data_IF_318854055823
#
_entry.id   IF_318854055823
#
_cell.length_a   1.000
_cell.length_b   1.000
_cell.length_c   1.000
_cell.angle_alpha   90.00
_cell.angle_beta   90.00
_cell.angle_gamma   90.00
#
_symmetry.space_group_name_H-M   'P 1'
#
loop_
_entity.id
_entity.type
_entity.pdbx_description
1 polymer ?
#
# COMPACT_ATOMS: atom_id res chain seq x y z
N UNK A 1 24.03 -73.61 5.12
CA UNK A 1 22.71 -73.64 5.45
C UNK A 1 22.10 -72.65 6.68
N UNK A 2 22.88 -73.05 7.82
CA UNK A 2 23.20 -71.93 9.10
C UNK A 2 23.88 -70.85 8.91
N UNK A 3 25.40 -70.84 8.60
CA UNK A 3 25.52 -69.59 7.94
C UNK A 3 25.54 -68.86 7.06
N UNK A 4 24.49 -69.33 5.97
CA UNK A 4 23.77 -68.04 5.13
C UNK A 4 22.90 -67.59 5.92
N UNK A 5 22.24 -68.45 6.38
CA UNK A 5 20.82 -67.79 7.03
C UNK A 5 20.99 -66.72 8.52
N UNK A 6 22.52 -66.89 9.23
CA UNK A 6 22.63 -65.96 10.05
C UNK A 6 23.60 -64.55 9.19
N UNK A 7 24.12 -64.64 7.92
CA UNK A 7 24.36 -63.64 7.65
C UNK A 7 23.58 -63.15 6.76
N UNK A 8 22.09 -63.63 6.65
CA UNK A 8 20.88 -62.58 5.86
C UNK A 8 20.52 -62.13 7.12
N UNK A 9 20.12 -62.78 8.35
CA UNK A 9 19.80 -62.24 9.77
C UNK A 9 20.21 -60.90 10.24
N UNK A 10 21.94 -60.77 9.77
CA UNK A 10 22.60 -59.74 10.35
C UNK A 10 22.68 -58.57 9.48
N UNK A 11 22.71 -58.90 7.94
CA UNK A 11 22.24 -57.66 7.06
C UNK A 11 21.33 -57.17 7.27
N UNK A 12 20.26 -58.05 7.23
CA UNK A 12 18.50 -57.13 7.77
C UNK A 12 18.66 -56.46 9.00
N UNK A 13 19.29 -56.87 9.90
CA UNK A 13 19.32 -56.63 11.44
C UNK A 13 20.31 -55.08 10.98
N UNK A 14 21.18 -55.09 10.89
CA UNK A 14 22.19 -53.61 10.22
C UNK A 14 21.22 -52.67 9.14
N UNK A 15 20.16 -53.18 8.51
CA UNK A 15 19.43 -52.61 7.43
C UNK A 15 18.48 -51.82 7.96
N UNK A 16 18.06 -52.71 9.21
CA UNK A 16 16.71 -52.15 10.30
C UNK A 16 16.96 -51.47 11.59
N UNK A 17 18.57 -51.09 11.95
CA UNK A 17 19.38 -50.17 12.93
C UNK A 17 19.86 -48.64 11.51
N UNK A 18 20.27 -48.85 10.60
CA UNK A 18 20.09 -47.86 9.62
C UNK A 18 18.65 -47.44 9.90
N UNK A 19 18.03 -47.62 9.01
CA UNK A 19 16.30 -47.21 8.85
C UNK A 19 15.87 -46.66 10.25
N UNK A 20 16.26 -46.96 11.64
CA UNK A 20 15.72 -46.54 12.36
C UNK A 20 16.47 -45.04 12.84
N UNK A 21 17.90 -45.26 12.73
CA UNK A 21 18.61 -44.26 13.22
C UNK A 21 18.52 -43.27 11.90
N UNK A 22 17.70 -42.92 10.73
CA UNK A 22 17.40 -42.48 9.74
C UNK A 22 15.77 -41.75 10.05
N UNK A 23 15.06 -42.39 10.72
CA UNK A 23 13.45 -42.33 11.30
C UNK A 23 13.87 -40.94 12.59
N UNK A 24 14.62 -41.65 13.22
CA UNK A 24 15.46 -40.64 14.48
C UNK A 24 15.85 -39.23 14.23
N UNK A 25 16.60 -39.25 13.41
CA UNK A 25 17.04 -38.02 12.69
C UNK A 25 15.97 -37.41 12.20
N UNK A 26 14.93 -37.78 11.66
CA UNK A 26 13.72 -37.25 10.78
C UNK A 26 12.70 -36.83 11.94
N UNK A 27 13.13 -37.53 13.17
CA UNK A 27 11.89 -37.33 14.21
C UNK A 27 12.44 -35.58 14.43
N UNK A 28 13.94 -36.13 15.05
CA UNK A 28 14.21 -34.67 15.71
C UNK A 28 14.51 -33.92 14.83
N UNK A 29 14.58 -33.52 13.51
CA UNK A 29 14.33 -32.43 12.39
C UNK A 29 13.11 -31.86 12.41
N UNK A 30 12.32 -32.63 12.79
CA UNK A 30 10.49 -32.33 12.81
C UNK A 30 10.18 -31.84 13.88
N UNK A 31 10.82 -31.91 15.33
CA UNK A 31 10.60 -31.22 16.26
C UNK A 31 11.25 -29.73 16.80
N UNK A 32 12.12 -30.04 16.22
CA UNK A 32 13.20 -28.53 15.67
C UNK A 32 12.31 -27.48 15.11
N UNK A 33 11.69 -28.05 14.22
CA UNK A 33 10.97 -26.94 13.02
C UNK A 33 9.40 -27.05 13.69
N UNK A 34 9.12 -28.10 13.92
CA UNK A 34 7.61 -27.65 14.80
C UNK A 34 8.40 -26.71 16.02
N UNK A 35 9.36 -26.64 16.73
CA UNK A 35 9.45 -25.57 17.93
C UNK A 35 9.68 -23.99 17.47
N UNK A 36 10.48 -24.20 16.25
CA UNK A 36 10.40 -22.89 15.85
C UNK A 36 9.52 -21.85 14.67
N UNK A 37 8.44 -22.81 14.17
CA UNK A 37 7.19 -23.02 14.05
C UNK A 37 6.45 -21.97 15.22
N UNK A 38 6.03 -23.21 16.13
CA UNK A 38 5.16 -22.60 17.35
C UNK A 38 6.01 -21.20 17.88
N UNK A 39 7.21 -20.83 17.95
CA UNK A 39 7.74 -19.72 18.39
C UNK A 39 7.04 -18.28 17.59
N UNK A 40 7.51 -18.86 16.23
CA UNK A 40 6.78 -17.75 15.21
C UNK A 40 5.20 -17.54 15.51
N UNK A 41 4.54 -18.37 15.47
CA UNK A 41 3.16 -18.50 15.62
C UNK A 41 2.87 -17.38 16.88
N UNK A 42 3.68 -17.78 18.42
CA UNK A 42 3.55 -16.76 19.50
C UNK A 42 4.04 -15.34 19.15
N UNK A 43 4.92 -15.04 18.15
CA UNK A 43 5.47 -13.90 18.03
C UNK A 43 4.53 -13.21 17.23
N UNK A 44 3.82 -13.95 15.92
CA UNK A 44 3.12 -12.91 15.66
C UNK A 44 1.36 -12.75 16.61
N UNK A 45 0.50 -14.09 17.06
CA UNK A 45 0.25 -13.90 17.93
C UNK A 45 0.23 -12.29 18.71
N UNK A 46 1.64 -12.26 19.50
CA UNK A 46 1.48 -10.98 20.77
C UNK A 46 1.54 -10.01 19.44
N UNK A 47 2.57 -10.22 18.81
CA UNK A 47 2.14 -8.57 17.50
C UNK A 47 0.85 -8.29 17.33
N UNK A 48 0.04 -9.38 16.89
CA UNK A 48 -1.44 -9.24 16.17
C UNK A 48 -2.46 -8.93 17.41
N UNK A 49 -1.88 -8.64 19.19
CA UNK A 49 -2.96 -8.08 20.13
C UNK A 49 -2.15 -6.77 20.25
N UNK A 50 -0.85 -6.66 20.08
CA UNK A 50 -0.48 -5.10 19.97
C UNK A 50 -1.24 -4.16 19.21
N UNK A 51 -1.50 -4.83 17.89
CA UNK A 51 -2.04 -3.59 16.67
C UNK A 51 -3.77 -3.79 17.25
N UNK A 52 -3.81 -4.82 17.81
CA UNK A 52 -5.19 -4.58 18.21
C UNK A 52 -5.64 -3.46 19.70
N UNK A 53 -4.87 -3.69 20.77
CA UNK A 53 -4.96 -2.53 21.62
C UNK A 53 -4.36 -0.63 20.45
N UNK A 54 -3.30 -0.93 20.32
CA UNK A 54 -3.37 0.25 19.13
C UNK A 54 -4.50 0.68 18.55
N UNK A 55 -5.51 -0.35 17.66
CA UNK A 55 -6.60 0.11 17.57
C UNK A 55 -7.56 0.34 18.09
N UNK A 56 -7.60 -0.59 18.90
CA UNK A 56 -9.00 -0.03 19.88
C UNK A 56 -8.41 1.78 20.87
N UNK A 57 -6.99 1.45 21.00
CA UNK A 57 -6.71 3.17 21.68
C UNK A 57 -7.21 3.67 20.27
N UNK A 58 -6.53 3.56 19.65
CA UNK A 58 -7.25 4.95 18.02
C UNK A 58 -8.70 5.36 17.76
N UNK A 59 -9.62 3.79 18.19
CA UNK A 59 -10.88 4.39 17.90
C UNK A 59 -11.22 5.13 19.08
N UNK A 60 -10.85 4.78 20.86
CA UNK A 60 -11.53 5.49 21.74
C UNK A 60 -10.66 7.31 21.74
N UNK A 61 -10.11 7.19 20.73
CA UNK A 61 -9.31 8.98 20.58
C UNK A 61 -10.35 9.54 19.59
N UNK A 62 -10.63 8.70 18.70
CA UNK A 62 -11.75 9.01 17.45
C UNK A 62 -12.72 9.24 18.11
N UNK A 63 -13.36 8.19 18.80
CA UNK A 63 -14.74 8.81 19.30
C UNK A 63 -14.39 10.20 20.55
N UNK A 64 -13.90 10.10 21.07
CA UNK A 64 -13.60 11.47 21.92
C UNK A 64 -13.38 12.56 21.49
N UNK A 65 -12.76 12.34 19.95
CA UNK A 65 -12.91 13.82 19.15
C UNK A 65 -14.00 13.68 18.11
N UNK A 66 -14.32 13.01 18.03
CA UNK A 66 -16.30 13.16 17.45
C UNK A 66 -17.18 14.04 18.70
N UNK A 67 -16.88 13.36 20.06
CA UNK A 67 -18.13 14.34 21.04
C UNK A 67 -17.33 16.14 21.16
N UNK A 68 -15.53 16.37 20.91
CA UNK A 68 -15.43 17.47 20.90
C UNK A 68 -16.11 18.20 19.48
N UNK A 69 -15.82 17.64 18.59
CA UNK A 69 -16.83 18.02 17.47
C UNK A 69 -17.88 18.62 17.42
N UNK A 70 -18.59 17.58 18.20
CA UNK A 70 -20.25 17.83 17.99
C UNK A 70 -20.41 18.89 18.91
N UNK A 71 -19.99 19.42 19.94
CA UNK A 71 -19.59 20.28 20.93
C UNK A 71 -19.40 21.74 20.21
N UNK A 72 -18.24 21.67 19.78
CA UNK A 72 -17.74 23.16 18.96
C UNK A 72 -18.54 23.63 17.69
N UNK A 73 -19.20 22.19 17.16
CA UNK A 73 -20.81 22.41 16.31
C UNK A 73 -21.63 23.23 16.35
N UNK A 74 -22.67 22.75 17.89
CA UNK A 74 -23.46 23.49 18.79
C UNK A 74 -22.83 25.30 19.01
N UNK A 75 -21.77 25.23 19.69
CA UNK A 75 -21.31 26.62 20.12
C UNK A 75 -21.02 27.56 18.90
N UNK A 76 -20.58 26.92 17.64
CA UNK A 76 -20.99 27.80 16.39
C UNK A 76 -22.12 28.23 16.07
N UNK A 77 -23.19 27.58 16.18
CA UNK A 77 -24.29 27.43 16.08
C UNK A 77 -24.70 28.62 17.01
N UNK A 78 -24.25 28.60 18.34
CA UNK A 78 -24.80 29.71 18.99
C UNK A 78 -24.58 30.80 19.14
N UNK A 79 -23.11 30.99 18.92
CA UNK A 79 -22.25 32.11 18.66
C UNK A 79 -22.91 32.75 16.97
N UNK A 80 -23.70 31.85 16.12
CA UNK A 80 -23.88 32.23 15.07
C UNK A 80 -25.50 33.27 14.92
N UNK A 81 -26.44 32.37 16.05
CA UNK A 81 -27.39 33.14 16.24
C UNK A 81 -27.10 34.75 16.84
N UNK A 82 -26.36 34.15 18.21
CA UNK A 82 -25.52 35.44 19.05
C UNK A 82 -25.34 36.97 18.09
N UNK A 83 -24.95 36.01 16.67
CA UNK A 83 -24.27 37.27 15.74
C UNK A 83 -25.45 38.04 15.04
N UNK A 84 -26.20 37.28 14.80
CA UNK A 84 -27.59 37.48 14.05
C UNK A 84 -28.81 38.73 14.73
N UNK A 85 -28.85 38.34 16.55
CA UNK A 85 -29.66 38.76 17.06
C UNK A 85 -28.90 40.28 17.50
N UNK A 86 -27.32 40.22 17.72
CA UNK A 86 -26.58 41.60 17.63
C UNK A 86 -26.70 42.72 16.57
N UNK A 87 -27.15 41.82 14.86
CA UNK A 87 -26.56 42.50 13.75
C UNK A 87 -28.06 42.90 13.67
N UNK A 88 -29.72 42.64 14.82
CA UNK A 88 -30.79 43.20 14.19
C UNK A 88 -31.01 44.30 15.11
N UNK A 89 -30.42 44.06 16.46
CA UNK A 89 -30.35 45.23 17.94
C UNK A 89 -29.79 46.70 16.96
N UNK A 90 -28.64 46.43 16.55
CA UNK A 90 -27.54 47.29 15.63
C UNK A 90 -28.32 47.90 14.33
N UNK A 91 -29.49 47.50 13.46
CA UNK A 91 -29.93 47.84 12.39
C UNK A 91 -31.41 48.59 13.18
N UNK A 92 -31.57 48.19 14.51
CA UNK A 92 -32.77 48.66 15.29
C UNK A 92 -32.02 50.31 15.48
N UNK A 93 -31.26 50.40 16.45
CA UNK A 93 -30.59 51.47 16.82
C UNK A 93 -30.03 52.25 15.94
N UNK A 94 -29.66 51.80 14.62
CA UNK A 94 -29.29 52.50 13.37
C UNK A 94 -30.53 53.61 12.68
N UNK A 95 -31.98 52.64 12.74
CA UNK A 95 -33.05 53.43 12.59
C UNK A 95 -33.52 54.57 13.56
N UNK A 96 -33.52 53.95 14.37
CA UNK A 96 -33.83 54.96 16.16
C UNK A 96 -32.78 56.19 15.46
N UNK A 97 -31.72 56.26 15.55
CA UNK A 97 -30.46 57.44 15.36
C UNK A 97 -31.19 58.13 14.22
N UNK A 98 -31.08 57.71 12.93
CA UNK A 98 -32.31 58.19 12.03
C UNK A 98 -33.63 58.64 11.83
N UNK A 99 -34.53 58.51 12.70
CA UNK A 99 -35.32 58.85 13.23
C UNK A 99 -34.87 60.33 14.62
N UNK A 100 -34.36 60.66 14.92
CA UNK A 100 -33.70 61.26 15.71
C UNK A 100 -33.07 62.72 14.97
N UNK A 101 -32.50 62.12 13.97
CA UNK A 101 -31.43 63.01 13.33
C UNK A 101 -32.70 63.93 11.92
N UNK A 102 -33.81 63.08 11.97
CA UNK A 102 -34.93 64.11 10.91
C UNK A 102 -35.41 65.17 12.09
N UNK A 103 -35.54 64.74 13.26
CA UNK A 103 -36.25 65.22 14.35
C UNK A 103 -35.37 66.89 14.83
N UNK A 104 -33.75 66.38 14.28
CA UNK A 104 -33.55 67.91 14.71
C UNK A 104 -33.59 68.36 13.82
N UNK A 105 -33.40 67.88 12.66
CA UNK A 105 -33.30 68.81 11.53
C UNK A 105 -35.05 69.44 11.20
N UNK A 106 -35.92 69.02 12.27
CA UNK A 106 -36.72 69.90 12.05
C UNK A 106 -37.19 70.59 13.05
N UNK A 107 -36.72 70.79 14.31
CA UNK A 107 -36.70 71.38 15.40
C UNK A 107 -35.38 73.06 14.69
N UNK A 108 -34.47 72.31 14.42
CA UNK A 108 -33.52 73.24 13.86
C UNK A 108 -34.11 74.37 12.55
N UNK A 109 -34.95 73.59 11.54
CA UNK A 109 -36.12 74.28 10.80
C UNK A 109 -36.84 75.70 11.46
N UNK A 110 -37.92 74.65 12.72
CA UNK A 110 -38.68 75.57 13.32
C UNK A 110 -38.04 77.26 14.33
N UNK A 111 -36.88 77.09 14.42
CA UNK A 111 -35.98 78.15 15.23
C UNK A 111 -35.53 79.00 14.60
N UNK A 112 -35.11 78.53 13.06
CA UNK A 112 -34.87 79.77 11.98
C UNK A 112 -36.26 80.16 11.92
N UNK A 113 -36.86 79.60 11.48
CA UNK A 113 -38.79 80.38 11.40
C UNK A 113 -39.06 81.03 12.73
N UNK A 114 -38.85 81.14 13.57
CA UNK A 114 -38.86 82.02 14.55
C UNK A 114 -38.19 83.12 14.84
N UNK A 115 -36.50 82.84 14.98
CA UNK A 115 -35.77 83.59 15.12
C UNK A 115 -35.76 84.88 13.58
N UNK A 116 -36.35 83.97 12.58
CA UNK A 116 -36.55 85.39 11.34
C UNK A 116 -38.13 86.09 11.62
N UNK A 117 -38.76 85.42 12.61
CA UNK A 117 -39.44 86.54 12.67
C UNK A 117 -39.65 87.67 13.82
N UNK A 118 -38.83 87.07 15.12
CA UNK A 118 -38.51 88.19 15.91
C UNK A 118 -37.26 89.13 15.71
N UNK A 119 -36.87 88.95 14.13
CA UNK A 119 -36.13 89.79 13.87
C UNK A 119 -36.34 91.24 12.91
N UNK A 120 -38.05 90.54 12.39
CA UNK A 120 -38.59 91.55 11.89
C UNK A 120 -39.76 92.36 12.55
N UNK A 121 -40.02 91.77 13.88
CA UNK A 121 -41.03 92.11 15.02
C UNK A 121 -39.98 93.81 15.64
N UNK A 122 -38.50 93.23 15.97
CA UNK A 122 -37.19 93.97 16.63
C UNK A 122 -37.16 95.38 15.53
N UNK A 123 -37.25 94.93 14.01
CA UNK A 123 -37.13 96.44 12.90
C UNK A 123 -38.51 97.44 13.32
N UNK A 124 -39.51 96.30 13.35
CA UNK A 124 -41.18 97.22 13.99
C UNK A 124 -40.66 98.19 15.03
N UNK A 125 -40.24 97.97 15.97
CA UNK A 125 -40.32 98.16 17.41
C UNK A 125 -39.38 99.73 17.40
N UNK A 126 -38.11 99.42 16.73
CA UNK A 126 -36.72 100.83 16.63
C UNK A 126 -37.59 101.88 15.85
N UNK A 127 -38.69 101.85 14.88
CA UNK A 127 -39.57 102.59 14.37
C UNK A 127 -40.32 103.72 14.96
N UNK A 128 -40.79 102.70 15.90
CA UNK A 128 -41.84 103.61 16.96
C UNK A 128 -41.51 104.06 17.80
N UNK A 129 -40.15 103.75 18.51
CA UNK A 129 -39.15 104.75 19.83
C UNK A 129 -38.47 105.47 19.43
N UNK A 130 -38.18 105.96 18.14
CA UNK A 130 -37.90 106.95 17.20
C UNK A 130 -38.31 108.42 17.11
N UNK A 131 -40.03 108.25 17.90
CA UNK A 131 -40.99 109.04 18.13
C UNK A 131 -41.22 110.05 19.11
N UNK A 132 -40.81 109.22 20.37
CA UNK A 132 -41.65 110.56 21.71
C UNK A 132 -40.56 110.35 22.40
N UNK A 133 -39.91 111.54 23.13
CA UNK A 133 -40.29 112.44 24.70
C UNK A 133 -39.69 113.30 24.34
N UNK A 134 -40.05 114.19 25.22
CA UNK A 134 -39.53 114.89 25.88
C UNK A 134 -40.15 116.52 27.09
N UNK A 135 -39.81 115.74 28.55
CA UNK A 135 -40.07 117.22 29.76
C UNK A 135 -41.22 117.19 30.62
N UNK A 136 -41.30 117.31 31.65
CA UNK A 136 -41.68 119.08 32.57
C UNK A 136 -41.38 118.98 33.64
N UNK A 137 -40.95 119.99 34.51
CA UNK A 137 -40.60 120.33 35.60
C UNK A 137 -41.42 121.30 36.48
N UNK A 138 -41.32 121.45 37.97
CA UNK A 138 -41.98 122.63 38.95
C UNK A 138 -43.10 123.48 39.34
N UNK A 139 -43.33 123.65 40.42
CA UNK A 139 -42.64 123.87 41.53
C UNK A 139 -43.89 123.97 42.83
N UNK A 140 -43.05 124.62 44.01
CA UNK A 140 -43.69 124.72 45.29
C UNK A 140 -43.93 126.17 44.90
N UNK A 141 -44.43 126.76 46.67
CA UNK A 141 -44.60 128.01 47.21
C UNK A 141 -44.87 127.92 48.77
N UNK A 142 -44.70 129.29 49.65
CA UNK A 142 -44.36 129.14 51.17
C UNK A 142 -45.41 130.27 51.83
N UNK A 143 -45.18 129.77 53.42
CA UNK A 143 -45.12 131.25 53.81
C UNK A 143 -45.49 131.36 55.17
N UNK A 144 -44.92 131.55 56.44
CA UNK A 144 -45.17 132.24 57.62
C UNK A 144 -45.11 131.72 59.24
N UNK A 145 -44.94 131.85 60.03
CA UNK A 145 -44.84 131.97 61.63
C UNK A 145 -43.75 132.02 62.74
N UNK A 146 -42.72 133.60 62.75
CA UNK A 146 -41.79 133.68 63.60
C UNK A 146 -40.58 132.67 64.88
N UNK A 147 -41.61 132.69 65.54
CA UNK A 147 -41.47 132.40 66.97
C UNK A 147 -41.78 130.86 67.69
N UNK A 148 -43.29 130.37 67.34
CA UNK A 148 -43.25 128.82 67.22
C UNK A 148 -42.21 128.53 66.05
N UNK A 149 -42.05 129.24 64.66
CA UNK A 149 -41.02 128.86 64.04
C UNK A 149 -39.82 128.36 64.74
N UNK A 150 -39.27 129.40 65.44
CA UNK A 150 -37.44 129.15 65.52
C UNK A 150 -37.36 127.99 66.74
N UNK A 151 -38.62 127.56 67.43
CA UNK A 151 -38.54 126.25 68.17
C UNK A 151 -39.19 125.02 67.58
N UNK A 152 -40.36 124.76 66.60
CA UNK A 152 -40.29 123.97 65.40
C UNK A 152 -39.44 123.99 64.65
N UNK A 153 -38.72 125.21 64.22
CA UNK A 153 -36.92 125.21 63.09
C UNK A 153 -36.60 124.08 63.96
N UNK A 154 -36.09 124.87 65.43
CA UNK A 154 -35.18 123.93 65.44
C UNK A 154 -35.17 122.59 66.00
N UNK A 155 -36.80 122.06 66.45
CA UNK A 155 -37.09 120.81 66.50
C UNK A 155 -36.83 120.42 65.04
N UNK A 156 -37.68 121.15 63.57
CA UNK A 156 -37.59 120.93 63.03
C UNK A 156 -36.29 120.54 61.85
N UNK A 157 -35.34 120.90 62.01
CA UNK A 157 -33.48 120.98 62.05
C UNK A 157 -33.05 119.77 62.62
N UNK A 158 -33.69 119.53 63.90
CA UNK A 158 -33.30 118.14 64.70
C UNK A 158 -33.98 117.07 64.01
N UNK A 159 -35.33 117.08 63.52
CA UNK A 159 -35.69 116.15 63.19
C UNK A 159 -35.34 115.89 61.79
N UNK A 160 -34.66 116.53 60.93
CA UNK A 160 -34.44 116.47 59.25
C UNK A 160 -33.21 116.16 60.00
N UNK A 161 -31.79 116.44 60.55
CA UNK A 161 -31.11 116.00 60.95
C UNK A 161 -31.08 114.11 60.88
N UNK A 162 -31.73 114.16 61.86
CA UNK A 162 -32.01 112.59 62.53
C UNK A 162 -33.03 111.94 60.91
N UNK A 163 -33.17 112.31 60.65
CA UNK A 163 -34.09 111.64 59.05
C UNK A 163 -33.09 111.81 58.28
N UNK A 164 -32.48 112.57 57.98
CA UNK A 164 -30.91 112.65 57.19
C UNK A 164 -30.26 111.32 57.29
N UNK A 165 -29.82 111.21 58.52
CA UNK A 165 -28.71 110.28 58.97
C UNK A 165 -29.23 109.02 59.24
N UNK A 166 -31.23 108.82 58.90
CA UNK A 166 -31.73 107.62 59.41
C UNK A 166 -31.56 106.92 57.27
N UNK A 167 -31.80 108.15 56.21
CA UNK A 167 -32.00 107.72 55.24
C UNK A 167 -30.16 107.79 55.24
N UNK A 168 -29.47 107.87 54.88
CA UNK A 168 -27.98 107.39 54.99
C UNK A 168 -27.53 106.09 55.59
N UNK A 169 -28.20 105.79 56.48
CA UNK A 169 -28.32 104.66 57.43
C UNK A 169 -29.10 103.33 56.38
N UNK A 170 -29.85 103.70 55.87
CA UNK A 170 -30.86 102.86 55.64
C UNK A 170 -30.05 102.57 54.07
N UNK A 171 -29.66 103.79 53.67
CA UNK A 171 -28.94 103.59 52.30
C UNK A 171 -27.86 102.66 52.35
N UNK A 172 -26.75 103.00 53.17
CA UNK A 172 -25.88 101.92 53.86
C UNK A 172 -26.58 100.33 53.87
N UNK A 173 -27.65 100.45 54.47
CA UNK A 173 -28.09 99.24 55.04
C UNK A 173 -28.01 98.16 53.42
N UNK A 174 -28.64 98.80 52.60
CA UNK A 174 -29.53 98.49 51.51
C UNK A 174 -28.43 97.89 50.46
N UNK A 175 -26.87 98.73 50.62
CA UNK A 175 -25.87 98.18 49.68
C UNK A 175 -25.00 97.09 50.67
N UNK A 176 -25.25 97.36 51.51
CA UNK A 176 -24.65 96.14 52.45
C UNK A 176 -25.60 94.87 52.02
N UNK A 177 -26.78 94.70 52.37
CA UNK A 177 -27.42 93.36 52.02
C UNK A 177 -27.47 93.35 50.27
N UNK A 178 -27.43 94.33 49.56
CA UNK A 178 -27.14 93.87 48.09
C UNK A 178 -25.86 93.41 47.86
N UNK A 179 -25.28 93.78 48.34
CA UNK A 179 -23.52 92.82 48.67
C UNK A 179 -23.15 91.61 49.10
N UNK A 180 -24.14 91.23 50.26
CA UNK A 180 -24.03 90.10 51.22
C UNK A 180 -25.10 89.23 49.80
N UNK A 181 -26.44 89.67 49.35
CA UNK A 181 -27.02 88.96 48.23
C UNK A 181 -25.99 88.53 46.71
N UNK A 182 -25.34 89.43 46.23
CA UNK A 182 -24.42 89.04 45.64
C UNK A 182 -23.33 87.83 45.73
N UNK A 183 -22.89 88.29 47.15
CA UNK A 183 -21.69 87.32 47.83
C UNK A 183 -22.46 85.95 47.91
N UNK A 184 -23.51 85.66 48.08
CA UNK A 184 -24.35 84.67 48.85
C UNK A 184 -24.60 83.58 46.95
N UNK A 185 -25.06 84.50 45.90
CA UNK A 185 -25.34 84.22 44.86
C UNK A 185 -23.77 83.24 44.17
N UNK A 186 -22.80 84.42 43.93
CA UNK A 186 -21.34 83.82 43.83
C UNK A 186 -21.45 82.44 44.55
N UNK A 187 -21.19 82.50 46.07
CA UNK A 187 -20.57 81.40 46.49
C UNK A 187 -21.73 80.17 46.33
N UNK A 188 -22.73 80.32 45.73
CA UNK A 188 -23.72 79.40 45.46
C UNK A 188 -23.22 78.63 44.01
N UNK A 189 -22.96 79.69 43.58
CA UNK A 189 -22.40 79.17 41.47
C UNK A 189 -21.00 78.32 42.57
N UNK A 190 -20.38 78.71 42.98
CA UNK A 190 -19.00 77.95 42.89
C UNK A 190 -18.93 76.68 43.80
N UNK A 191 -20.24 76.52 45.03
CA UNK A 191 -20.29 75.32 45.35
C UNK A 191 -20.96 74.44 44.77
N UNK A 192 -21.83 74.59 43.61
CA UNK A 192 -22.13 73.98 42.52
C UNK A 192 -21.41 73.33 41.37
N UNK A 193 -19.87 74.17 41.06
CA UNK A 193 -18.96 74.20 40.61
C UNK A 193 -17.92 72.94 41.07
N UNK A 194 -17.62 73.22 42.03
CA UNK A 194 -17.22 72.11 43.36
C UNK A 194 -17.94 70.53 43.15
N UNK A 195 -18.74 70.59 43.35
CA UNK A 195 -19.90 69.63 43.36
C UNK A 195 -19.68 68.92 41.74
N UNK A 196 -20.06 69.54 40.69
CA UNK A 196 -20.02 69.06 39.41
C UNK A 196 -18.34 68.44 39.48
N UNK A 197 -17.40 68.84 40.22
CA UNK A 197 -16.03 68.48 39.84
C UNK A 197 -16.00 67.45 40.98
N UNK A 198 -16.03 67.46 41.87
CA UNK A 198 -16.40 66.57 42.82
C UNK A 198 -16.73 65.07 41.95
N UNK A 199 -17.75 64.74 41.01
CA UNK A 199 -18.61 63.92 40.37
C UNK A 199 -17.89 63.80 39.41
N UNK A 200 -17.19 64.53 38.90
CA UNK A 200 -16.26 64.39 37.67
C UNK A 200 -15.00 63.43 37.88
N UNK A 201 -14.85 63.82 39.63
CA UNK A 201 -13.39 62.98 39.83
C UNK A 201 -13.71 61.58 40.39
N UNK A 202 -14.81 61.50 40.69
CA UNK A 202 -15.30 60.39 41.48
C UNK A 202 -15.55 59.26 39.86
N UNK A 203 -16.10 59.55 38.84
CA UNK A 203 -16.12 59.01 37.59
C UNK A 203 -15.20 58.45 36.96
N UNK A 204 -13.80 59.78 37.30
CA UNK A 204 -12.52 59.04 36.73
C UNK A 204 -11.79 57.81 37.63
N UNK A 205 -12.48 58.14 39.02
CA UNK A 205 -11.96 57.29 39.55
C UNK A 205 -12.59 55.79 39.80
N UNK A 206 -13.82 55.95 39.27
CA UNK A 206 -14.51 54.60 39.03
C UNK A 206 -13.67 54.26 37.80
N UNK A 207 -13.71 54.46 36.46
CA UNK A 207 -13.06 54.28 35.12
C UNK A 207 -11.70 53.54 35.58
N UNK A 208 -10.71 54.77 36.41
CA UNK A 208 -9.40 53.44 36.73
C UNK A 208 -9.54 52.71 37.53
N UNK A 209 -10.55 52.66 38.24
CA UNK A 209 -10.83 51.25 38.66
C UNK A 209 -11.30 49.83 37.86
N UNK A 210 -11.81 50.11 37.06
CA UNK A 210 -12.46 48.81 36.34
C UNK A 210 -11.18 48.74 35.15
N UNK A 211 -10.40 49.41 34.89
CA UNK A 211 -9.46 49.47 34.01
C UNK A 211 -7.95 48.75 34.92
N UNK A 212 -8.11 48.91 35.92
CA UNK A 212 -7.05 48.19 37.16
C UNK A 212 -8.32 46.72 37.50
N UNK A 213 -9.25 47.02 37.54
CA UNK A 213 -9.82 45.27 37.47
C UNK A 213 -9.44 44.43 35.82
N UNK A 214 -9.45 45.13 35.10
CA UNK A 214 -9.47 45.00 33.55
C UNK A 214 -7.87 43.65 33.41
N UNK A 215 -6.62 44.67 33.94
CA UNK A 215 -5.39 44.67 33.99
C UNK A 215 -5.43 43.50 34.71
N UNK A 216 -5.62 43.33 35.83
CA UNK A 216 -5.57 41.87 36.76
C UNK A 216 -6.31 40.82 36.36
N UNK A 217 -7.10 40.58 35.53
CA UNK A 217 -8.25 39.71 34.57
C UNK A 217 -7.17 39.48 33.24
N UNK A 218 -6.47 40.10 32.63
CA UNK A 218 -5.61 39.85 31.88
C UNK A 218 -4.24 39.16 32.23
N UNK A 219 -3.94 40.22 33.31
CA UNK A 219 -2.37 39.08 34.19
C UNK A 219 -2.95 37.84 34.60
N UNK A 220 -3.80 37.61 35.12
CA UNK A 220 -4.10 36.22 35.25
C UNK A 220 -4.53 35.21 34.60
N UNK A 221 -5.04 36.00 32.76
CA UNK A 221 -5.03 35.11 31.71
C UNK A 221 -3.91 34.71 30.87
N UNK A 222 -2.47 35.73 31.62
CA UNK A 222 -1.20 35.64 30.46
C UNK A 222 -0.35 34.64 31.63
N UNK A 223 -0.85 34.48 32.97
CA UNK A 223 0.08 34.04 33.62
C UNK A 223 1.13 34.99 33.95
N UNK A 224 0.82 36.21 34.28
CA UNK A 224 2.20 36.75 34.71
C UNK A 224 2.02 36.29 35.89
N UNK A 225 3.17 35.69 36.66
CA UNK A 225 3.74 35.22 37.79
C UNK A 225 4.27 36.22 38.48
N UNK A 226 3.49 36.81 39.58
CA UNK A 226 4.39 38.18 40.23
C UNK A 226 3.93 39.19 39.65
N UNK A 227 2.97 39.70 39.95
CA UNK A 227 2.72 41.43 40.46
C UNK A 227 3.38 41.39 41.67
N UNK A 228 3.62 42.55 41.92
CA UNK A 228 3.75 43.22 43.25
C UNK A 228 2.36 44.36 43.38
N UNK A 229 1.79 44.24 43.90
CA UNK A 229 0.48 44.68 44.49
C UNK A 229 0.85 45.83 44.60
N UNK A 230 1.83 46.92 44.67
CA UNK A 230 2.25 47.84 44.43
C UNK A 230 2.53 48.54 43.92
N UNK A 231 2.49 47.70 42.21
CA UNK A 231 3.10 48.29 41.12
C UNK A 231 2.40 49.44 39.88
N UNK A 232 2.82 50.69 39.93
CA UNK A 232 2.18 51.60 39.44
C UNK A 232 1.34 51.02 37.91
N UNK A 233 0.40 51.48 37.70
CA UNK A 233 -0.46 51.39 36.24
C UNK A 233 0.45 51.45 35.18
N UNK A 234 1.68 52.00 34.81
CA UNK A 234 2.22 52.30 33.96
C UNK A 234 3.34 50.71 33.81
N UNK A 235 4.14 50.26 34.76
CA UNK A 235 4.55 49.51 34.88
C UNK A 235 3.85 48.01 34.61
N UNK A 236 2.44 48.06 35.26
CA UNK A 236 1.85 46.64 35.24
C UNK A 236 1.52 46.42 33.62
N UNK A 237 1.24 48.05 32.74
CA UNK A 237 1.16 47.44 31.52
C UNK A 237 2.30 47.25 30.50
N UNK A 238 3.36 47.48 31.16
CA UNK A 238 4.92 47.12 30.65
C UNK A 238 5.04 45.33 30.69
N UNK A 239 4.17 45.11 31.68
CA UNK A 239 4.88 43.75 32.28
C UNK A 239 3.84 42.59 31.73
N UNK A 240 2.50 42.80 31.24
CA UNK A 240 1.60 42.41 30.78
C UNK A 240 2.32 42.52 28.86
N UNK A 241 2.49 43.28 28.25
CA UNK A 241 3.52 43.88 27.13
C UNK A 241 4.21 43.01 26.77
N UNK A 242 5.60 43.12 27.79
CA UNK A 242 6.62 42.23 27.89
C UNK A 242 6.58 40.40 27.99
N UNK A 243 5.29 40.35 29.28
CA UNK A 243 4.54 38.86 28.87
C UNK A 243 4.09 38.44 27.35
N UNK A 244 3.67 39.09 27.00
CA UNK A 244 2.78 39.18 25.56
C UNK A 244 3.56 38.36 24.75
N UNK A 245 4.66 39.33 24.38
CA UNK A 245 5.35 39.03 23.24
C UNK A 245 6.72 37.74 23.72
N UNK A 246 6.51 37.62 24.94
CA UNK A 246 7.54 36.48 25.58
C UNK A 246 6.15 34.76 24.96
N UNK A 247 5.38 35.10 25.27
CA UNK A 247 4.72 34.03 24.78
C UNK A 247 4.39 33.68 23.25
N UNK A 248 4.42 35.26 22.45
CA UNK A 248 4.26 35.27 20.90
C UNK A 248 5.81 34.50 20.19
N UNK A 249 6.85 34.81 21.04
CA UNK A 249 8.34 34.18 20.92
C UNK A 249 8.72 32.24 21.08
N UNK A 250 7.72 31.99 22.78
CA UNK A 250 7.94 31.08 22.26
C UNK A 250 6.92 29.90 21.86
N UNK A 251 5.71 30.28 21.44
CA UNK A 251 4.94 29.94 20.22
C UNK A 251 5.62 30.14 19.11
N UNK A 252 6.08 31.04 18.80
CA UNK A 252 6.52 30.82 17.49
C UNK A 252 7.85 30.15 17.05
N UNK A 253 8.91 29.62 18.70
CA UNK A 253 9.57 28.93 18.46
C UNK A 253 8.71 27.06 18.36
N UNK A 254 8.24 27.51 19.16
CA UNK A 254 7.75 25.73 19.46
C UNK A 254 6.76 25.90 18.12
N UNK A 255 6.41 26.31 17.15
CA UNK A 255 6.03 25.89 15.63
C UNK A 255 6.85 25.96 14.42
N UNK A 256 8.29 26.48 14.83
CA UNK A 256 9.36 26.26 14.13
C UNK A 256 10.14 24.72 14.36
N UNK A 257 9.38 24.52 15.69
CA UNK A 257 9.97 23.17 15.90
C UNK A 257 9.32 21.77 15.46
N UNK A 258 8.05 21.97 15.57
CA UNK A 258 7.02 21.52 15.10
C UNK A 258 6.98 21.16 13.85
N UNK A 259 7.04 22.53 13.00
CA UNK A 259 7.25 22.51 11.46
C UNK A 259 8.22 21.47 11.31
N UNK A 260 9.54 21.44 11.94
CA UNK A 260 10.89 21.05 11.26
C UNK A 260 10.49 19.09 11.65
N UNK A 261 9.84 19.01 12.62
CA UNK A 261 9.52 17.58 12.67
C UNK A 261 8.21 16.98 12.00
N UNK A 262 7.54 17.78 11.53
CA UNK A 262 6.58 17.54 11.16
C UNK A 262 7.48 16.90 8.90
N UNK A 263 8.33 18.01 8.78
CA UNK A 263 9.36 17.82 7.67
C UNK A 263 9.81 16.44 7.78
N UNK A 264 10.81 15.72 8.87
CA UNK A 264 11.42 15.11 8.89
C UNK A 264 10.75 13.80 9.37
N UNK A 265 9.41 13.76 9.59
CA UNK A 265 8.38 12.63 9.40
C UNK A 265 8.22 12.69 8.39
N UNK A 266 7.95 13.30 7.29
CA UNK A 266 7.34 13.20 5.94
C UNK A 266 8.90 12.68 4.88
N UNK A 267 9.59 12.63 5.68
CA UNK A 267 10.98 12.23 5.00
C UNK A 267 10.83 10.62 5.21
N UNK A 268 11.07 10.62 6.56
CA UNK A 268 10.84 8.93 7.05
C UNK A 268 9.77 8.60 6.50
N UNK A 269 8.40 9.19 6.16
CA UNK A 269 7.36 8.39 5.62
C UNK A 269 7.53 7.92 3.62
N UNK A 270 8.25 8.81 3.26
CA UNK A 270 8.30 9.08 1.99
C UNK A 270 9.42 7.84 1.67
N UNK A 271 10.38 7.49 2.73
CA UNK A 271 11.69 6.73 2.84
C UNK A 271 10.97 4.89 2.71
N UNK A 272 9.90 5.04 3.82
CA UNK A 272 9.42 4.04 4.31
C UNK A 272 8.63 3.28 3.16
N UNK A 273 8.25 4.30 2.56
CA UNK A 273 7.11 4.15 1.20
C UNK A 273 8.06 3.32 0.41
N UNK A 274 8.87 4.46 -0.22
CA UNK A 274 10.12 3.60 -1.10
C UNK A 274 10.48 2.03 -0.93
N UNK A 275 10.50 2.04 0.13
CA UNK A 275 11.21 0.72 0.64
C UNK A 275 9.85 0.00 0.41
N UNK A 276 8.64 -0.14 0.90
CA UNK A 276 7.56 -0.73 0.89
C UNK A 276 7.48 -1.32 -1.43
N UNK A 277 7.86 -0.45 -1.13
CA UNK A 277 7.44 -0.33 -2.79
C UNK A 277 8.13 -1.79 -3.30
N UNK A 278 9.78 -1.10 -3.33
CA UNK A 278 11.07 -2.08 -3.39
C UNK A 278 10.79 -3.40 -3.07
N UNK A 279 10.21 -3.43 -1.78
CA UNK A 279 9.98 -5.01 -1.37
C UNK A 279 8.73 -5.68 -1.82
N UNK A 280 7.83 -4.97 -2.23
CA UNK A 280 6.71 -5.40 -3.65
C UNK A 280 7.01 -5.55 -4.39
N UNK A 281 7.93 -5.04 -5.19
CA UNK A 281 8.52 -5.64 -6.63
C UNK A 281 9.32 -6.84 -6.17
N UNK A 282 9.74 -7.14 -4.84
CA UNK A 282 10.64 -8.31 -4.65
C UNK A 282 10.13 -9.51 -4.85
N UNK A 283 8.60 -9.15 -3.62
CA UNK A 283 7.84 -10.26 -3.70
C UNK A 283 6.97 -10.80 -4.91
N UNK A 284 7.10 -9.36 -6.29
CA UNK A 284 6.18 -10.11 -7.72
C UNK A 284 7.23 -10.69 -8.16
N UNK A 285 8.38 -10.93 -8.38
CA UNK A 285 9.26 -11.70 -9.19
C UNK A 285 9.77 -12.62 -8.50
N UNK A 286 9.40 -12.83 -7.09
CA UNK A 286 9.44 -14.18 -6.12
C UNK A 286 8.23 -15.05 -6.50
N UNK A 287 7.01 -14.52 -6.51
CA UNK A 287 5.77 -15.37 -7.18
C UNK A 287 5.63 -15.51 -8.26
N UNK A 288 6.43 -14.60 -9.29
CA UNK A 288 6.65 -14.87 -10.83
C UNK A 288 7.66 -16.24 -10.91
N UNK A 289 8.50 -16.51 -10.14
CA UNK A 289 9.72 -17.29 -10.45
C UNK A 289 8.92 -18.36 -9.63
N UNK A 290 8.83 -18.91 -8.43
CA UNK A 290 7.89 -19.72 -7.81
C UNK A 290 7.14 -20.33 -8.80
N UNK A 291 5.90 -19.75 -9.17
CA UNK A 291 5.12 -20.19 -10.65
C UNK A 291 5.71 -20.23 -12.02
N UNK A 292 7.07 -20.12 -12.33
CA UNK A 292 7.86 -20.65 -13.54
C UNK A 292 8.53 -22.18 -12.97
N UNK A 293 8.77 -22.22 -11.35
CA UNK A 293 8.77 -23.60 -11.02
C UNK A 293 8.30 -24.62 -11.00
N UNK A 294 6.70 -24.20 -10.52
CA UNK A 294 5.58 -25.06 -10.88
C UNK A 294 5.77 -26.11 -11.53
N UNK A 295 5.43 -24.46 -12.82
CA UNK A 295 5.51 -25.08 -14.37
C UNK A 295 6.51 -26.30 -15.11
N UNK A 296 7.31 -25.75 -14.54
CA UNK A 296 8.53 -26.93 -14.87
C UNK A 296 8.22 -27.95 -13.80
N UNK A 297 8.14 -28.29 -13.11
CA UNK A 297 7.61 -29.27 -12.19
C UNK A 297 6.81 -30.32 -12.94
N UNK A 298 5.71 -29.28 -13.27
CA UNK A 298 4.82 -29.83 -13.78
C UNK A 298 5.41 -30.59 -15.21
N UNK A 299 5.65 -30.26 -16.18
CA UNK A 299 6.15 -30.36 -17.26
C UNK A 299 7.20 -31.82 -17.20
N UNK A 300 8.59 -31.61 -16.10
CA UNK A 300 8.99 -32.54 -15.99
C UNK A 300 8.38 -34.09 -15.14
N UNK A 301 7.55 -33.76 -14.85
CA UNK A 301 6.75 -34.88 -14.12
C UNK A 301 5.99 -35.15 -15.25
N UNK A 302 5.20 -34.73 -16.10
CA UNK A 302 4.50 -35.69 -17.32
C UNK A 302 5.50 -36.38 -18.33
N UNK A 303 7.20 -35.92 -18.29
CA UNK A 303 7.90 -36.64 -19.05
C UNK A 303 8.56 -37.30 -18.30
N UNK A 304 8.94 -37.71 -17.27
CA UNK A 304 8.91 -38.86 -16.29
C UNK A 304 7.80 -39.74 -16.86
N UNK A 305 6.32 -39.62 -16.74
CA UNK A 305 5.13 -40.47 -17.13
C UNK A 305 6.00 -41.00 -18.14
N UNK A 306 6.33 -40.28 -19.40
CA UNK A 306 6.04 -40.68 -20.69
C UNK A 306 7.16 -41.37 -20.80
N UNK A 307 8.41 -41.47 -20.00
CA UNK A 307 9.77 -41.78 -20.02
C UNK A 307 9.60 -43.42 -19.82
N UNK A 308 8.39 -44.04 -18.42
CA UNK A 308 8.23 -44.79 -18.03
C UNK A 308 7.46 -45.53 -18.72
N UNK A 309 6.21 -44.97 -19.40
CA UNK A 309 5.65 -45.72 -20.60
C UNK A 309 6.60 -46.06 -21.58
N UNK A 310 7.27 -45.24 -22.31
CA UNK A 310 8.06 -45.39 -23.70
C UNK A 310 8.95 -46.89 -22.75
N UNK A 311 9.98 -47.00 -21.53
CA UNK A 311 10.12 -48.09 -21.01
C UNK A 311 9.33 -49.19 -20.73
N UNK A 312 8.00 -49.27 -20.46
CA UNK A 312 7.70 -50.52 -20.70
C UNK A 312 6.76 -50.82 -22.03
N UNK A 313 6.59 -50.19 -22.76
CA UNK A 313 6.57 -50.84 -24.22
C UNK A 313 8.13 -51.22 -24.77
N UNK A 314 9.12 -50.71 -24.40
CA UNK A 314 10.38 -51.24 -24.53
C UNK A 314 10.86 -52.76 -23.99
N UNK A 315 10.12 -52.73 -22.83
CA UNK A 315 10.41 -54.05 -22.05
C UNK A 315 9.42 -55.08 -22.61
N UNK A 316 8.22 -54.97 -23.37
CA UNK A 316 7.61 -55.19 -24.03
C UNK A 316 7.59 -55.78 -25.32
N UNK A 317 8.31 -55.30 -26.21
CA UNK A 317 9.05 -55.74 -27.51
C UNK A 317 10.04 -56.50 -27.04
N UNK A 318 10.89 -56.20 -25.87
CA UNK A 318 12.16 -57.04 -25.60
C UNK A 318 11.32 -58.10 -25.45
N UNK A 319 10.79 -58.21 -24.59
CA UNK A 319 10.12 -60.05 -24.66
C UNK A 319 9.45 -60.74 -25.70
N UNK A 320 8.74 -59.95 -26.90
CA UNK A 320 8.11 -60.45 -28.19
C UNK A 320 9.91 -60.82 -29.02
N UNK A 321 10.76 -60.18 -28.70
CA UNK A 321 11.84 -60.59 -29.75
C UNK A 321 12.64 -61.69 -28.99
N UNK A 322 12.78 -61.67 -27.75
CA UNK A 322 13.38 -62.76 -27.14
C UNK A 322 12.08 -64.22 -27.18
N UNK A 323 10.82 -64.23 -27.44
CA UNK A 323 9.68 -65.03 -27.72
C UNK A 323 10.12 -65.53 -29.12
N UNK A 324 10.02 -64.79 -30.32
CA UNK A 324 10.39 -64.66 -31.48
C UNK A 324 11.96 -65.36 -32.10
N UNK A 325 12.96 -65.46 -31.33
CA UNK A 325 14.20 -65.85 -31.55
C UNK A 325 14.14 -66.78 -30.72
N UNK A 326 13.49 -67.79 -29.60
CA UNK A 326 13.11 -68.80 -29.15
C UNK A 326 12.66 -69.65 -30.20
N UNK A 327 11.23 -69.43 -30.51
CA UNK A 327 10.82 -69.63 -32.10
C UNK A 327 11.75 -70.16 -33.53
N UNK A 328 12.46 -68.88 -33.58
CA UNK A 328 13.30 -68.81 -34.83
C UNK A 328 14.52 -69.86 -34.12
N UNK A 329 14.89 -70.23 -33.41
CA UNK A 329 16.06 -71.06 -32.82
C UNK A 329 15.26 -72.85 -32.81
N UNK A 330 14.41 -72.87 -32.40
CA UNK A 330 13.45 -74.37 -31.83
C UNK A 330 12.95 -74.68 -34.01
N UNK A 331 12.39 -73.59 -34.57
CA UNK A 331 12.51 -73.71 -35.97
C UNK A 331 13.80 -74.10 -37.23
N UNK A 332 14.93 -73.18 -37.03
CA UNK A 332 16.07 -73.76 -36.87
C UNK A 332 16.39 -74.88 -36.82
N UNK A 333 16.13 -75.77 -35.77
CA UNK A 333 16.71 -77.22 -34.80
C UNK A 333 15.95 -77.79 -35.58
N UNK A 334 14.81 -77.83 -35.64
CA UNK A 334 13.79 -78.79 -36.21
C UNK A 334 13.80 -78.81 -37.76
N UNK A 335 14.27 -77.59 -38.32
CA UNK A 335 15.12 -77.50 -40.13
C UNK A 335 15.99 -78.80 -39.92
N UNK A 336 16.84 -78.52 -39.48
CA UNK A 336 18.56 -79.30 -39.20
C UNK A 336 17.98 -80.75 -38.79
N UNK A 337 16.82 -81.24 -38.02
CA UNK A 337 16.90 -82.52 -38.02
C UNK A 337 16.03 -83.06 -39.39
N UNK A 338 15.34 -82.34 -39.84
CA UNK A 338 14.42 -82.68 -40.71
C UNK A 338 15.40 -82.99 -42.53
N UNK A 339 16.54 -82.29 -41.72
CA UNK A 339 17.88 -81.95 -43.18
C UNK A 339 18.72 -83.78 -42.36
N UNK A 340 18.84 -83.63 -42.16
CA UNK A 340 19.44 -85.20 -41.21
C UNK A 340 18.82 -86.37 -41.65
N UNK A 341 16.89 -86.21 -41.31
CA UNK A 341 16.31 -87.75 -41.76
C UNK A 341 16.27 -87.05 -42.85
N UNK A 342 16.13 -85.63 -43.80
CA UNK A 342 16.32 -85.92 -45.38
C UNK A 342 17.83 -87.28 -45.58
N UNK A 343 18.82 -86.17 -45.22
CA UNK A 343 19.90 -87.15 -45.75
C UNK A 343 19.97 -89.11 -45.27
N UNK A 344 19.67 -88.91 -44.22
CA UNK A 344 19.45 -90.41 -43.82
C UNK A 344 18.49 -91.46 -44.83
N UNK A 345 17.47 -90.62 -45.05
CA UNK A 345 16.75 -91.40 -45.85
C UNK A 345 17.32 -91.49 -47.53
N UNK A 346 18.00 -90.50 -47.92
CA UNK A 346 18.65 -90.61 -49.31
C UNK A 346 19.73 -91.43 -49.06
N UNK A 347 20.53 -91.70 -48.27
CA UNK A 347 21.74 -92.46 -47.60
C UNK A 347 20.79 -94.32 -47.57
N UNK A 348 20.23 -94.47 -46.89
CA UNK A 348 18.93 -95.56 -47.19
C UNK A 348 18.42 -95.93 -48.42
N UNK A 349 18.05 -95.30 -49.41
CA UNK A 349 17.82 -95.29 -50.64
C UNK A 349 19.31 -95.53 -51.26
N UNK A 350 20.14 -95.13 -51.30
CA UNK A 350 21.56 -95.26 -52.16
C UNK A 350 21.87 -96.98 -51.62
N UNK A 351 21.69 -97.44 -50.29
CA UNK A 351 22.18 -98.36 -50.10
C UNK A 351 20.80 -99.44 -50.08
N UNK A 352 19.30 -98.97 -50.24
CA UNK A 352 18.48 -100.02 -51.06
C UNK A 352 18.43 -100.09 -52.68
N UNK A 353 19.55 -99.10 -53.16
CA UNK A 353 20.21 -99.47 -54.92
C UNK A 353 21.06 -100.03 -54.88
N UNK A 354 22.08 -99.76 -54.15
CA UNK A 354 23.64 -100.63 -53.76
C UNK A 354 23.41 -102.41 -53.44
N UNK A 355 21.83 -102.40 -52.57
CA UNK A 355 21.96 -103.93 -52.85
C UNK A 355 21.38 -104.47 -53.30
N UNK A 356 20.35 -103.88 -54.15
CA UNK A 356 19.63 -103.82 -55.85
C UNK A 356 20.45 -104.41 -56.39
N UNK A 357 21.85 -103.54 -56.90
CA UNK A 357 22.70 -103.74 -57.81
C UNK A 357 23.62 -104.85 -57.70
N UNK A 358 23.77 -105.15 -55.84
CA UNK A 358 24.55 -106.31 -55.74
C UNK A 358 23.54 -108.00 -56.03
N UNK A 359 22.65 -107.80 -55.78
CA UNK A 359 21.23 -108.97 -55.94
C UNK A 359 21.50 -109.40 -57.86
N UNK A 360 21.61 -108.00 -58.47
CA UNK A 360 21.84 -108.40 -60.09
C UNK A 360 22.62 -108.75 -60.48
N UNK A 361 23.91 -108.24 -59.62
CA UNK A 361 25.09 -108.69 -59.92
C UNK A 361 25.31 -110.23 -59.37
N UNK A 362 24.94 -110.65 -58.74
CA UNK A 362 25.15 -112.03 -58.12
C UNK A 362 24.13 -112.64 -59.23
N UNK A 363 23.23 -112.36 -59.51
CA UNK A 363 21.96 -112.74 -60.58
C UNK A 363 23.03 -113.26 -61.95
N UNK A 364 23.51 -112.04 -62.70
CA UNK A 364 24.05 -111.61 -63.86
C UNK A 364 25.83 -113.08 -63.07
N UNK A 365 26.30 -113.05 -62.12
CA UNK A 365 27.36 -114.07 -62.10
C UNK A 365 26.86 -115.60 -62.41
N UNK A 366 25.58 -115.56 -61.71
CA UNK A 366 24.95 -117.05 -62.13
C UNK A 366 24.72 -117.33 -63.37
N UNK A 367 24.01 -116.34 -63.90
CA UNK A 367 23.77 -116.51 -65.12
C UNK A 367 24.75 -116.88 -66.66
N UNK A 368 26.21 -116.05 -66.11
CA UNK A 368 27.45 -116.38 -66.22
C UNK A 368 27.92 -117.54 -66.40
N UNK A 369 28.06 -117.33 -64.88
CA UNK A 369 28.36 -119.12 -64.58
C UNK A 369 27.44 -120.54 -65.44
N UNK A 370 25.94 -120.33 -65.70
CA UNK A 370 25.58 -121.16 -66.25
C UNK A 370 25.95 -121.07 -67.98
N UNK A 371 25.92 -120.18 -68.75
CA UNK A 371 26.55 -120.02 -70.10
C UNK A 371 28.11 -120.36 -70.39
N UNK A 372 28.72 -120.64 -69.13
CA UNK A 372 30.06 -121.08 -69.61
C UNK A 372 30.07 -122.09 -69.01
N UNK A 373 29.40 -123.18 -68.82
CA UNK A 373 29.08 -124.46 -68.43
C UNK A 373 29.50 -124.52 -67.01
N UNK A 374 29.86 -123.90 -66.10
CA UNK A 374 30.14 -124.46 -65.03
C UNK A 374 29.00 -124.41 -63.73
N UNK A 375 29.46 -125.09 -62.87
CA UNK A 375 28.14 -125.38 -61.97
C UNK A 375 27.79 -124.36 -60.81
N UNK A 376 26.75 -123.83 -61.49
CA UNK A 376 26.71 -122.43 -60.67
C UNK A 376 26.04 -122.40 -59.20
N UNK A 377 26.24 -123.61 -58.48
CA UNK A 377 26.00 -123.89 -57.33
C UNK A 377 26.73 -124.01 -55.91
N UNK A 378 28.02 -124.09 -56.55
CA UNK A 378 29.06 -124.32 -55.94
C UNK A 378 29.89 -122.65 -55.61
N UNK A 379 29.42 -122.05 -54.29
CA UNK A 379 29.81 -120.97 -53.81
C UNK A 379 31.45 -120.67 -53.55
N UNK A 380 31.99 -122.05 -53.70
CA UNK A 380 33.77 -121.56 -53.71
C UNK A 380 34.80 -121.40 -55.34
N UNK A 381 33.92 -120.58 -56.69
CA UNK A 381 34.60 -120.41 -57.32
C UNK A 381 34.71 -118.82 -57.48
N UNK A 382 36.00 -118.71 -57.79
CA UNK A 382 36.29 -116.85 -57.13
C UNK A 382 36.46 -116.34 -58.98
N UNK A 383 36.20 -115.21 -58.78
CA UNK A 383 35.91 -114.34 -60.19
C UNK A 383 36.36 -114.26 -60.93
N UNK A 384 38.07 -114.58 -60.77
CA UNK A 384 38.90 -114.69 -61.67
C UNK A 384 39.34 -115.56 -62.17
N UNK A 385 38.79 -116.98 -62.12
CA UNK A 385 38.44 -118.22 -62.29
C UNK A 385 37.37 -117.86 -63.98
N UNK A 386 35.96 -117.25 -63.82
CA UNK A 386 35.39 -117.24 -64.88
C UNK A 386 36.03 -115.80 -65.48
N UNK A 387 36.49 -115.09 -65.16
CA UNK A 387 36.93 -114.00 -66.10
C UNK A 387 38.34 -114.32 -66.60
N UNK A 388 39.18 -115.20 -66.29
CA UNK A 388 40.20 -116.00 -67.08
C UNK A 388 39.55 -116.52 -67.77
N UNK A 389 38.64 -117.07 -68.07
CA UNK A 389 37.56 -118.50 -69.40
C UNK A 389 37.44 -117.55 -70.17
N UNK A 390 36.49 -116.25 -69.96
CA UNK A 390 36.24 -114.93 -70.57
C UNK A 390 37.10 -114.57 -71.09
N UNK A 391 38.45 -114.30 -70.78
CA UNK A 391 39.51 -113.66 -71.23
C UNK A 391 40.21 -114.98 -72.45
N UNK A 392 40.29 -116.11 -72.09
CA UNK A 392 40.28 -117.51 -73.22
C UNK A 392 39.42 -117.48 -74.09
N UNK A 393 38.37 -116.95 -73.98
CA UNK A 393 37.31 -116.86 -75.03
C UNK A 393 37.43 -116.06 -75.59
N UNK A 394 37.53 -114.44 -75.28
CA UNK A 394 37.86 -113.41 -76.03
C UNK A 394 39.18 -113.64 -76.36
N UNK A 395 40.61 -114.03 -75.33
CA UNK A 395 41.76 -114.14 -76.64
C UNK A 395 41.34 -115.00 -77.86
N UNK A 396 40.42 -116.30 -78.07
CA UNK A 396 40.28 -116.82 -78.83
C UNK A 396 39.70 -115.92 -80.51
N UNK A 397 39.11 -114.96 -79.69
CA UNK A 397 38.66 -113.87 -80.76
C UNK A 397 38.94 -112.97 -81.07
N UNK A 398 40.70 -112.19 -81.15
CA UNK A 398 41.35 -111.34 -81.75
C UNK A 398 42.55 -111.71 -82.47
N UNK A 399 42.02 -113.01 -83.23
CA UNK A 399 43.10 -113.02 -84.59
C UNK A 399 43.06 -111.81 -85.65
N UNK A 400 41.49 -111.08 -85.65
CA UNK A 400 41.13 -110.22 -86.77
C UNK A 400 41.33 -108.50 -86.29
N UNK A 401 42.14 -107.68 -87.09
CA UNK A 401 42.15 -106.29 -86.57
C UNK A 401 43.28 -105.93 -85.61
N UNK A 402 44.29 -105.28 -86.35
CA UNK A 402 45.06 -104.19 -86.50
C UNK A 402 44.48 -103.78 -87.20
N UNK A 403 44.41 -102.15 -86.53
CA UNK A 403 44.68 -100.67 -86.88
C UNK A 403 44.93 -99.36 -86.31
N UNK A 404 45.98 -98.85 -85.66
CA UNK A 404 46.11 -97.36 -85.76
C UNK A 404 45.60 -96.49 -85.12
N UNK A 405 46.18 -95.97 -84.00
CA UNK A 405 47.06 -94.20 -83.88
C UNK A 405 45.42 -93.78 -83.90
N UNK A 406 44.87 -92.33 -83.02
CA UNK A 406 45.77 -91.24 -82.25
C UNK A 406 45.77 -90.52 -80.99
N UNK A 407 46.85 -89.57 -80.70
CA UNK A 407 46.67 -88.91 -79.66
C UNK A 407 46.12 -88.69 -78.48
N UNK A 408 46.41 -88.69 -77.01
CA UNK A 408 46.73 -86.93 -76.39
C UNK A 408 46.24 -86.00 -76.73
N UNK A 409 45.70 -85.80 -75.34
CA UNK A 409 45.64 -84.15 -74.65
C UNK A 409 44.99 -83.62 -74.17
N UNK A 410 44.56 -83.08 -72.97
CA UNK A 410 44.75 -82.97 -71.10
C UNK A 410 43.50 -82.88 -70.73
N UNK A 411 43.82 -83.05 -69.43
CA UNK A 411 43.17 -82.41 -68.02
C UNK A 411 43.32 -80.92 -67.94
N UNK A 412 42.07 -80.14 -67.20
CA UNK A 412 42.56 -78.89 -66.61
C UNK A 412 41.94 -78.86 -65.35
N UNK A 413 42.52 -78.86 -64.31
CA UNK A 413 41.68 -78.12 -63.46
C UNK A 413 42.01 -76.76 -63.40
N UNK A 414 40.87 -76.10 -62.50
CA UNK A 414 41.34 -75.49 -61.68
C UNK A 414 40.45 -74.73 -60.24
N UNK A 415 41.37 -74.11 -59.73
CA UNK A 415 41.13 -74.42 -58.04
C UNK A 415 40.73 -72.86 -57.70
N UNK A 416 40.20 -72.59 -56.88
CA UNK A 416 40.09 -71.28 -56.04
C UNK A 416 39.23 -69.92 -56.41
N UNK A 417 38.35 -69.44 -55.67
CA UNK A 417 38.70 -68.15 -55.08
C UNK A 417 37.07 -68.09 -54.28
N UNK A 418 36.96 -67.54 -52.89
CA UNK A 418 35.69 -66.54 -52.12
C UNK A 418 36.69 -65.26 -51.82
N UNK A 419 35.61 -64.17 -51.29
CA UNK A 419 34.10 -63.80 -51.57
C UNK A 419 33.78 -62.27 -52.32
N UNK A 420 32.49 -62.32 -52.29
CA UNK A 420 32.32 -60.61 -51.56
C UNK A 420 30.68 -60.73 -52.55
N UNK A 421 29.75 -60.14 -51.63
CA UNK A 421 28.90 -58.89 -51.43
C UNK A 421 27.55 -59.20 -52.68
N UNK A 422 26.51 -59.45 -52.35
CA UNK A 422 25.32 -58.55 -52.54
C UNK A 422 25.08 -57.48 -51.48
N UNK A 423 24.99 -56.45 -53.24
CA UNK A 423 23.68 -55.14 -52.96
C UNK A 423 22.83 -55.50 -53.92
N UNK A 424 22.03 -54.73 -53.83
CA UNK A 424 20.91 -54.09 -54.62
C UNK A 424 19.51 -55.02 -54.19
N UNK A 425 18.37 -54.55 -54.05
CA UNK A 425 17.60 -53.43 -54.00
C UNK A 425 16.23 -53.19 -53.01
N UNK A 426 15.91 -52.24 -52.31
CA UNK A 426 14.61 -51.33 -52.56
C UNK A 426 14.13 -50.16 -51.56
N UNK A 427 14.21 -49.13 -51.28
CA UNK A 427 13.00 -48.66 -51.55
C UNK A 427 12.88 -47.85 -49.80
N UNK A 428 12.58 -46.80 -48.89
CA UNK A 428 12.66 -45.49 -49.93
C UNK A 428 12.34 -44.42 -48.82
N UNK A 429 12.43 -43.25 -48.95
CA UNK A 429 12.16 -42.55 -47.99
C UNK A 429 13.08 -42.03 -46.17
N UNK A 430 13.52 -40.47 -46.20
CA UNK A 430 12.96 -39.34 -46.69
C UNK A 430 13.20 -38.41 -45.76
N UNK A 431 14.09 -37.53 -45.62
CA UNK A 431 13.89 -36.36 -44.90
C UNK A 431 14.13 -35.87 -43.21
N UNK A 432 15.36 -35.97 -43.10
CA UNK A 432 15.86 -35.18 -41.83
C UNK A 432 15.29 -33.63 -42.76
N UNK A 433 14.64 -32.72 -41.65
CA UNK A 433 14.31 -31.28 -41.63
C UNK A 433 14.29 -31.05 -40.34
N UNK A 434 15.32 -30.07 -40.47
CA UNK A 434 14.99 -28.79 -39.66
C UNK A 434 14.88 -28.58 -38.06
N UNK A 435 15.68 -28.44 -37.60
CA UNK A 435 15.68 -27.55 -35.94
C UNK A 435 16.60 -26.63 -36.91
N UNK A 436 15.30 -25.07 -36.84
CA UNK A 436 16.03 -23.94 -36.50
C UNK A 436 15.54 -23.07 -37.93
N UNK A 437 14.18 -22.11 -37.16
CA UNK A 437 14.06 -21.05 -37.70
C UNK A 437 13.82 -20.04 -36.38
N UNK A 438 14.25 -18.85 -35.70
CA UNK A 438 13.67 -17.54 -35.55
C UNK A 438 12.19 -17.21 -35.37
N UNK A 439 11.55 -16.27 -35.03
CA UNK A 439 12.19 -14.93 -34.37
C UNK A 439 11.07 -14.47 -33.66
N UNK A 440 11.44 -13.36 -32.97
CA UNK A 440 11.16 -12.24 -32.49
C UNK A 440 9.26 -11.58 -31.86
N UNK A 441 8.90 -10.80 -31.44
CA UNK A 441 8.72 -9.42 -30.95
C UNK A 441 8.80 -9.46 -30.02
N UNK A 442 8.86 -8.17 -28.68
CA UNK A 442 8.09 -7.13 -28.12
C UNK A 442 7.64 -7.62 -26.80
N UNK A 443 8.53 -6.84 -25.93
CA UNK A 443 8.00 -5.76 -24.63
C UNK A 443 8.99 -5.51 -24.25
#
# INVERSE_FOLDING_TARGET
LKKTFNNYLCNEKERLKMRVAVLEESVKSSEVECKASRETVLRLVAELDQERRKAASSVAALDSLKVVYTQLKRVKQTLTERLEASKRVIEAARRESHCLENQVEELERRIQEAESKLQAFLETLVGLLEKRCEDVILPTERDSLPEVEMRLCCVSEKLNEQTELHHIAQQRAQLAEQQVQDLRGRLQCLEAELLTADMHCDRLQHSKQDYEEFLEQLSKTMKVEDFDIDLDFEMKLKFILSRAEQLVRQEGTALVESKSLTYSLQRKLKSQKEQIESKGLHIQLLRKKVSELEEEKKTRSALAAEQNDAQLQAARLQKKLECLQSELKATKLSNTELKAQLSHTSELKVEGRRVSFFFQLVDFRMLVSQTLGLDATALALPNYEIIKLLETLLHGHCHRHHLHHHANIPRHYSTHQRPHLQQVQELSDGSNLDVTTCRSHET
#
